data_IF_038801951777
#
_entry.id   IF_038801951777
#
_cell.length_a   1.000
_cell.length_b   1.000
_cell.length_c   1.000
_cell.angle_alpha   90.00
_cell.angle_beta   90.00
_cell.angle_gamma   90.00
#
_symmetry.space_group_name_H-M   'P 1'
#
loop_
_entity.id
_entity.type
_entity.pdbx_description
1 polymer ?
#
# COMPACT_ATOMS: atom_id res chain seq x y z
N UNK A 1 28.65 9.42 15.43
CA UNK A 1 28.86 9.68 13.82
C UNK A 1 28.01 8.83 13.17
N UNK A 2 26.67 8.26 13.23
CA UNK A 2 26.20 7.17 12.44
C UNK A 2 26.07 8.11 10.61
N UNK A 3 26.42 7.60 10.03
CA UNK A 3 26.11 7.44 8.77
C UNK A 3 25.22 6.65 8.19
N UNK A 4 24.28 6.06 8.58
CA UNK A 4 22.80 5.93 8.11
C UNK A 4 22.67 5.97 6.51
N UNK A 5 23.46 5.37 5.38
CA UNK A 5 23.30 5.16 4.39
C UNK A 5 21.41 4.49 4.38
N UNK A 6 20.79 5.53 3.90
CA UNK A 6 19.46 5.08 3.62
C UNK A 6 19.56 3.60 2.50
N UNK A 7 18.58 2.50 3.22
CA UNK A 7 19.16 1.37 2.80
C UNK A 7 17.97 1.35 1.12
N UNK A 8 19.05 1.67 0.01
CA UNK A 8 18.34 1.51 -1.24
C UNK A 8 18.25 0.16 -2.13
N UNK A 9 18.90 -1.00 -1.47
CA UNK A 9 18.60 -2.20 -1.63
C UNK A 9 17.49 -2.93 -0.67
N UNK A 10 16.80 -3.57 -1.20
CA UNK A 10 15.81 -4.78 -0.50
C UNK A 10 16.79 -5.53 0.25
N UNK A 11 17.61 -5.99 0.38
CA UNK A 11 18.38 -6.75 1.99
C UNK A 11 18.53 -5.66 2.80
N UNK A 12 19.39 -4.38 2.88
CA UNK A 12 19.25 -3.70 3.85
C UNK A 12 18.06 -3.22 3.97
N UNK A 13 16.87 -2.64 3.76
CA UNK A 13 15.73 -2.23 3.99
C UNK A 13 14.97 -3.39 5.04
N UNK A 14 15.03 -4.61 4.88
CA UNK A 14 15.09 -5.74 5.24
C UNK A 14 15.33 -6.28 6.78
N UNK A 15 17.11 -5.71 6.65
CA UNK A 15 18.32 -5.88 7.67
C UNK A 15 17.74 -4.91 8.14
N UNK A 16 17.28 -4.53 8.26
CA UNK A 16 17.13 -2.88 9.22
C UNK A 16 15.94 -2.90 9.96
N UNK A 17 14.79 -3.50 9.47
CA UNK A 17 13.38 -3.80 9.91
C UNK A 17 14.14 -4.96 11.37
N UNK A 18 14.51 -6.18 10.81
CA UNK A 18 14.72 -7.41 11.77
C UNK A 18 15.36 -6.85 12.59
N UNK A 19 16.77 -5.44 12.41
CA UNK A 19 17.36 -5.40 13.66
C UNK A 19 16.53 -4.82 14.79
N UNK A 20 15.33 -4.58 15.09
CA UNK A 20 14.44 -4.55 15.91
C UNK A 20 13.98 -6.10 16.69
N UNK A 21 14.29 -6.17 17.92
CA UNK A 21 13.90 -7.89 18.12
C UNK A 21 12.75 -8.00 18.30
N UNK A 22 11.48 -6.94 18.24
CA UNK A 22 10.28 -6.68 18.92
C UNK A 22 9.84 -7.21 17.60
N UNK A 23 10.58 -6.66 16.45
CA UNK A 23 9.90 -7.04 14.43
C UNK A 23 8.90 -7.82 14.47
N UNK A 24 8.70 -9.39 14.63
CA UNK A 24 8.27 -9.89 14.41
C UNK A 24 7.19 -9.66 14.86
N UNK A 25 6.82 -10.04 16.27
CA UNK A 25 5.81 -9.76 17.19
C UNK A 25 4.69 -8.33 16.75
N UNK A 26 5.68 -7.38 16.91
CA UNK A 26 4.83 -6.40 15.97
C UNK A 26 3.82 -6.32 14.38
N UNK A 27 4.75 -7.12 13.56
CA UNK A 27 3.73 -7.39 12.53
C UNK A 27 3.10 -8.28 12.99
N UNK A 28 3.35 -9.60 13.70
CA UNK A 28 2.12 -10.34 13.89
C UNK A 28 0.80 -9.76 14.78
N UNK A 29 1.08 -8.90 15.64
CA UNK A 29 -0.36 -8.35 16.08
C UNK A 29 -1.00 -7.39 15.50
N UNK A 30 0.07 -6.29 14.91
CA UNK A 30 -0.99 -5.59 13.91
C UNK A 30 -1.53 -5.73 12.56
N UNK A 31 -1.02 -6.99 12.22
CA UNK A 31 -1.97 -8.06 10.96
C UNK A 31 -2.91 -8.81 11.51
N UNK A 32 -2.74 -9.43 13.03
CA UNK A 32 -4.02 -9.72 13.66
C UNK A 32 -5.34 -8.60 13.57
N UNK A 33 -4.68 -7.54 14.12
CA UNK A 33 -5.87 -6.27 13.80
C UNK A 33 -6.47 -5.71 12.46
N UNK A 34 -5.31 -5.80 11.57
CA UNK A 34 -5.51 -5.37 10.04
C UNK A 34 -6.94 -6.74 9.82
N UNK A 35 -6.72 -7.78 10.22
CA UNK A 35 -8.28 -8.69 9.72
C UNK A 35 -9.58 -8.10 10.32
N UNK A 36 -9.65 -6.87 11.18
CA UNK A 36 -10.29 -6.16 11.55
C UNK A 36 -11.25 -4.98 10.81
N UNK A 37 -11.98 -4.78 10.40
CA UNK A 37 -12.38 -3.39 9.80
C UNK A 37 -12.13 -2.16 10.91
N UNK A 38 -11.96 -1.99 12.10
CA UNK A 38 -11.37 -1.43 13.38
C UNK A 38 -9.66 -1.74 13.55
N UNK A 39 -9.29 -2.33 13.40
CA UNK A 39 -7.90 -3.03 13.15
C UNK A 39 -7.05 -2.10 12.24
N UNK A 40 -7.51 -2.33 11.41
CA UNK A 40 -7.13 -1.69 9.48
C UNK A 40 -6.60 -0.62 9.73
N UNK A 41 -7.46 0.40 10.45
CA UNK A 41 -6.44 1.77 10.89
C UNK A 41 -5.51 1.71 11.84
N UNK A 42 -5.50 0.94 12.53
CA UNK A 42 -4.46 0.69 13.93
C UNK A 42 -2.96 0.25 13.07
N UNK A 43 -3.50 -1.03 11.77
CA UNK A 43 -2.28 -1.37 11.10
C UNK A 43 -1.50 0.11 10.35
N UNK A 44 -2.06 0.59 9.22
CA UNK A 44 -2.21 2.10 8.92
C UNK A 44 -1.30 2.58 9.38
N UNK A 45 -1.64 3.16 10.68
CA UNK A 45 -1.46 4.14 11.44
C UNK A 45 0.10 3.82 11.95
N UNK A 46 0.64 2.55 12.36
CA UNK A 46 1.99 2.20 12.54
C UNK A 46 2.63 2.03 11.50
N UNK A 47 2.48 1.79 10.83
CA UNK A 47 3.43 1.68 9.13
C UNK A 47 3.47 2.95 8.67
N UNK A 48 2.35 4.46 9.06
CA UNK A 48 2.35 6.01 8.86
C UNK A 48 3.68 6.05 9.35
N UNK A 49 3.82 5.85 10.97
CA UNK A 49 4.47 6.34 12.47
C UNK A 49 5.68 5.65 11.81
N UNK A 50 5.99 4.41 11.25
CA UNK A 50 7.33 4.36 10.71
C UNK A 50 8.09 5.03 9.53
N UNK A 51 6.94 5.64 8.46
CA UNK A 51 7.32 6.61 7.78
C UNK A 51 7.96 7.94 7.71
N UNK A 52 7.00 8.73 9.19
CA UNK A 52 7.34 9.49 9.96
C UNK A 52 8.91 9.28 11.10
N UNK A 53 9.48 8.41 11.59
CA UNK A 53 10.27 7.83 12.07
C UNK A 53 11.49 7.65 11.25
N UNK A 54 11.39 6.99 10.03
CA UNK A 54 12.43 6.64 8.86
C UNK A 54 12.75 7.78 8.47
N UNK A 55 11.76 8.84 8.08
CA UNK A 55 12.56 10.70 7.66
C UNK A 55 13.03 11.28 7.94
N UNK A 56 12.41 11.38 9.60
CA UNK A 56 13.37 11.85 10.73
C UNK A 56 14.85 11.50 11.36
N UNK A 57 15.02 10.41 10.27
CA UNK A 57 16.43 9.51 10.68
C UNK A 57 16.49 8.40 11.76
N UNK A 58 15.37 8.33 12.31
CA UNK A 58 15.50 7.34 13.54
C UNK A 58 14.67 6.13 12.89
N UNK A 59 14.91 5.21 11.87
CA UNK A 59 13.90 3.99 11.26
C UNK A 59 13.85 3.09 12.31
N UNK A 60 14.66 3.11 13.35
CA UNK A 60 14.68 2.39 14.55
C UNK A 60 15.09 3.02 15.71
N UNK A 61 14.07 2.20 16.64
CA UNK A 61 13.38 0.89 17.01
C UNK A 61 12.04 1.48 16.18
N UNK A 62 11.22 0.47 15.74
CA UNK A 62 9.85 0.12 15.67
C UNK A 62 9.13 1.23 16.39
N UNK A 63 7.84 1.66 16.00
CA UNK A 63 6.69 2.62 16.74
C UNK A 63 6.41 1.89 17.95
N UNK A 64 6.49 2.64 19.12
CA UNK A 64 6.16 1.54 20.41
C UNK A 64 4.16 1.92 20.59
N UNK A 65 4.20 0.95 21.28
CA UNK A 65 2.72 0.67 21.74
C UNK A 65 1.96 1.78 22.47
N UNK A 66 2.21 3.32 22.84
CA UNK A 66 1.47 3.95 23.60
C UNK A 66 0.68 4.91 22.78
N UNK A 67 0.62 5.12 21.51
CA UNK A 67 -0.35 6.07 21.34
C UNK A 67 -1.05 6.11 20.34
N UNK A 68 -2.48 4.97 20.62
CA UNK A 68 -3.38 4.46 19.64
C UNK A 68 -4.47 5.27 18.94
N UNK A 69 -4.47 6.41 20.10
CA UNK A 69 -5.82 7.61 19.20
C UNK A 69 -5.26 7.88 17.84
N UNK A 70 -4.29 8.47 18.28
CA UNK A 70 -2.98 8.86 17.37
C UNK A 70 -2.81 8.55 16.01
N UNK A 71 -2.20 7.43 16.64
CA UNK A 71 -2.45 6.02 15.09
C UNK A 71 -3.29 5.85 14.66
N UNK A 72 -4.42 5.81 15.13
CA UNK A 72 -5.60 5.20 14.49
C UNK A 72 -6.25 6.59 13.97
N UNK A 73 -6.24 7.63 14.12
CA UNK A 73 -6.42 9.15 13.49
C UNK A 73 -5.22 8.93 11.99
N UNK A 74 -4.24 8.58 12.01
CA UNK A 74 -3.20 9.40 11.15
C UNK A 74 -3.32 7.74 10.17
N UNK A 75 -3.65 6.41 10.77
CA UNK A 75 -4.16 5.39 9.73
C UNK A 75 -5.32 5.91 9.15
N UNK A 76 -6.56 6.37 9.61
CA UNK A 76 -7.76 6.65 8.90
C UNK A 76 -7.39 7.73 8.22
N UNK A 77 -6.76 8.94 8.20
CA UNK A 77 -5.93 9.88 7.34
C UNK A 77 -5.49 9.17 6.09
N UNK A 78 -4.42 8.37 6.19
CA UNK A 78 -3.68 7.44 5.47
C UNK A 78 -4.51 6.49 4.40
N UNK A 79 -5.94 5.57 4.95
CA UNK A 79 -6.26 5.21 4.75
C UNK A 79 -7.46 5.93 3.59
N UNK A 80 -7.65 6.88 3.87
CA UNK A 80 -8.57 8.05 2.86
C UNK A 80 -7.74 7.91 1.89
N UNK A 81 -6.55 8.39 1.54
CA UNK A 81 -5.36 8.17 0.11
C UNK A 81 -6.20 6.57 -0.35
N UNK A 82 -6.16 5.58 0.22
CA UNK A 82 -6.46 4.62 -0.58
C UNK A 82 -8.15 4.64 -1.01
N UNK A 83 -8.59 5.69 0.00
CA UNK A 83 -9.86 5.14 -0.88
C UNK A 83 -9.88 6.14 -1.70
N UNK A 84 -9.61 7.23 -1.94
CA UNK A 84 -9.74 8.23 -2.75
C UNK A 84 -8.94 8.23 -3.83
N UNK A 85 -8.13 7.01 -4.40
CA UNK A 85 -7.13 6.83 -5.18
C UNK A 85 -7.72 5.68 -5.89
N UNK A 86 -8.03 4.17 -4.68
CA UNK A 86 -8.20 2.72 -5.58
C UNK A 86 -9.91 2.42 -5.31
N UNK A 87 -10.56 3.23 -4.16
CA UNK A 87 -11.67 2.63 -4.20
C UNK A 87 -13.08 3.37 -4.82
N UNK A 88 -12.73 5.11 -5.04
CA UNK A 88 -13.69 5.42 -5.46
C UNK A 88 -13.55 5.16 -6.86
N UNK A 89 -12.21 5.46 -7.65
CA UNK A 89 -11.99 4.97 -9.24
C UNK A 89 -13.23 3.30 -9.60
N UNK A 90 -12.58 2.73 -8.25
CA UNK A 90 -13.41 1.35 -8.48
C UNK A 90 -14.96 1.33 -8.20
N UNK A 91 -15.12 2.20 -7.50
CA UNK A 91 -16.97 2.88 -7.46
C UNK A 91 -17.57 2.65 -8.23
N UNK A 92 -16.68 4.31 -9.47
CA UNK A 92 -17.24 4.30 -10.44
C UNK A 92 -17.24 3.93 -10.88
N UNK A 93 -16.43 2.50 -11.26
CA UNK A 93 -16.05 1.55 -12.49
C UNK A 93 -17.34 0.73 -12.19
N UNK A 94 -17.63 0.31 -11.16
CA UNK A 94 -18.90 -0.74 -10.71
C UNK A 94 -19.67 0.23 -11.34
N UNK A 95 -20.59 1.03 -10.72
CA UNK A 95 -21.59 1.67 -11.12
C UNK A 95 -21.73 1.74 -12.51
N UNK A 96 -20.50 2.14 -13.74
CA UNK A 96 -20.93 2.01 -15.09
C UNK A 96 -20.84 0.70 -15.22
N UNK A 97 -20.43 -0.57 -15.06
CA UNK A 97 -20.95 -1.13 -14.68
C UNK A 97 -21.95 -2.24 -15.12
N UNK A 98 -22.29 -1.97 -14.25
CA UNK A 98 -23.65 -1.83 -13.83
C UNK A 98 -25.58 -1.35 -14.51
N UNK A 99 -24.67 0.43 -13.98
CA UNK A 99 -25.47 1.09 -15.42
C UNK A 99 -25.22 0.71 -17.13
N UNK A 100 -24.58 0.14 -17.65
CA UNK A 100 -24.18 -0.11 -18.92
C UNK A 100 -24.98 -1.50 -19.30
N UNK A 101 -24.56 -2.44 -18.09
CA UNK A 101 -25.11 -3.91 -18.22
C UNK A 101 -26.50 -3.66 -18.12
N UNK A 102 -27.19 -2.94 -17.40
CA UNK A 102 -28.77 -2.91 -16.81
C UNK A 102 -29.72 -1.91 -18.34
N UNK A 103 -28.90 -0.93 -18.68
CA UNK A 103 -29.30 -0.44 -20.09
C UNK A 103 -29.60 -1.61 -21.25
N UNK A 104 -28.14 -1.95 -21.69
CA UNK A 104 -28.17 -3.13 -22.63
C UNK A 104 -28.88 -4.23 -22.35
N UNK A 105 -29.02 -5.16 -21.23
CA UNK A 105 -30.09 -6.08 -21.04
C UNK A 105 -31.55 -5.61 -21.16
N UNK A 106 -32.16 -4.55 -20.88
CA UNK A 106 -32.90 -3.36 -21.26
C UNK A 106 -33.30 -3.39 -22.61
N UNK A 107 -32.86 -2.91 -23.38
CA UNK A 107 -32.70 -2.79 -24.59
C UNK A 107 -32.32 -4.12 -25.67
N UNK A 108 -32.70 -5.42 -24.73
CA UNK A 108 -32.32 -6.63 -25.66
C UNK A 108 -31.33 -6.72 -26.64
N UNK A 109 -30.37 -6.02 -26.16
CA UNK A 109 -28.40 -5.80 -26.90
C UNK A 109 -27.68 -6.91 -26.17
N UNK A 110 -28.11 -8.25 -26.49
CA UNK A 110 -27.27 -9.11 -25.77
C UNK A 110 -26.19 -9.25 -26.28
N UNK A 111 -25.79 -8.99 -27.72
CA UNK A 111 -24.20 -9.27 -28.67
C UNK A 111 -23.41 -8.18 -28.36
N UNK A 112 -23.65 -6.94 -27.48
CA UNK A 112 -22.75 -6.14 -27.24
C UNK A 112 -22.61 -6.03 -25.22
N UNK A 113 -23.42 -7.04 -25.33
CA UNK A 113 -23.15 -7.24 -23.09
C UNK A 113 -21.51 -7.59 -23.48
N UNK A 114 -21.65 -8.76 -23.67
CA UNK A 114 -19.98 -9.18 -23.31
C UNK A 114 -18.85 -8.44 -23.89
N UNK A 115 -18.92 -7.76 -25.24
CA UNK A 115 -17.32 -6.59 -25.55
C UNK A 115 -17.87 -5.20 -24.75
N UNK A 116 -19.02 -4.79 -24.60
CA UNK A 116 -19.17 -3.89 -23.53
C UNK A 116 -18.27 -3.99 -22.23
N UNK A 117 -19.24 -5.30 -21.40
CA UNK A 117 -18.43 -5.76 -19.73
C UNK A 117 -17.26 -5.98 -19.96
N UNK A 118 -16.69 -6.40 -21.03
CA UNK A 118 -14.63 -7.04 -20.85
C UNK A 118 -14.04 -5.85 -21.00
N UNK A 119 -15.16 -4.54 -21.94
CA UNK A 119 -13.97 -3.54 -22.04
C UNK A 119 -13.86 -2.52 -20.92
N UNK A 120 -15.02 -2.14 -20.59
CA UNK A 120 -15.15 -1.83 -18.99
C UNK A 120 -14.16 -2.00 -17.85
N UNK A 121 -14.67 -3.60 -17.60
CA UNK A 121 -13.51 -3.94 -16.65
C UNK A 121 -12.16 -3.90 -17.07
N UNK A 122 -11.56 -4.13 -18.28
CA UNK A 122 -10.65 -3.92 -18.95
C UNK A 122 -9.69 -2.23 -18.59
N UNK A 123 -10.77 -1.41 -18.67
CA UNK A 123 -10.54 0.37 -18.04
C UNK A 123 -10.20 0.31 -16.79
N UNK A 124 -10.79 -0.28 -16.20
CA UNK A 124 -10.87 -0.02 -14.45
C UNK A 124 -9.45 -1.01 -14.69
N UNK A 125 -9.58 -1.96 -14.96
CA UNK A 125 -8.13 -3.04 -14.50
C UNK A 125 -6.96 -2.11 -14.68
N UNK A 126 -6.72 -1.75 -16.13
CA UNK A 126 -5.80 -1.25 -16.50
C UNK A 126 -5.42 0.79 -15.80
N UNK A 127 -6.59 1.62 -15.47
CA UNK A 127 -6.63 2.13 -14.27
C UNK A 127 -5.88 1.94 -12.96
N UNK A 128 -6.43 0.69 -12.46
CA UNK A 128 -5.82 0.22 -10.53
C UNK A 128 -4.36 -0.42 -11.42
N UNK A 129 -4.09 -0.83 -12.35
CA UNK A 129 -3.09 -1.02 -12.87
C UNK A 129 -1.74 -0.02 -12.46
N UNK A 130 -2.19 1.00 -13.51
CA UNK A 130 -1.16 2.22 -13.73
C UNK A 130 -1.12 3.02 -12.26
N UNK A 131 -2.30 2.87 -11.51
CA UNK A 131 -1.83 3.57 -10.10
C UNK A 131 -1.12 3.02 -9.15
N UNK A 132 -1.15 2.05 -9.48
CA UNK A 132 -0.05 1.03 -8.77
C UNK A 132 0.61 0.61 -9.02
N UNK A 133 1.39 0.89 -10.14
CA UNK A 133 2.59 0.79 -10.75
C UNK A 133 3.41 2.14 -10.67
N UNK A 134 2.84 3.11 -10.68
CA UNK A 134 2.85 4.50 -9.96
C UNK A 134 3.58 4.60 -9.18
N UNK A 135 3.09 3.91 -7.82
CA UNK A 135 3.05 4.39 -6.53
C UNK A 135 2.53 4.97 -6.09
N UNK A 136 1.06 5.54 -6.41
CA UNK A 136 0.35 6.85 -6.00
C UNK A 136 0.09 6.82 -4.22
N UNK A 137 -0.14 5.22 -3.71
CA UNK A 137 -0.53 5.54 -2.65
C UNK A 137 0.81 5.88 -1.35
N UNK A 138 2.14 5.28 -1.57
CA UNK A 138 2.97 5.13 -1.03
C UNK A 138 3.37 6.61 -1.00
N UNK A 139 3.15 7.21 -2.35
CA UNK A 139 3.97 8.94 -2.55
C UNK A 139 3.14 9.54 -1.64
N UNK A 140 1.85 9.69 -1.93
CA UNK A 140 0.75 9.90 -0.97
C UNK A 140 1.12 9.97 0.45
N UNK A 141 1.00 9.03 0.87
CA UNK A 141 1.39 8.61 2.66
C UNK A 141 2.76 9.41 2.66
N UNK A 142 4.00 9.49 1.73
CA UNK A 142 4.71 10.10 1.80
C UNK A 142 4.92 11.81 2.15
N UNK A 143 4.06 12.24 0.94
CA UNK A 143 3.29 13.58 1.30
C UNK A 143 2.91 13.85 2.91
N UNK A 144 1.89 12.85 2.91
CA UNK A 144 0.97 12.74 4.42
C UNK A 144 2.24 13.40 5.58
N UNK A 145 3.10 12.45 5.75
CA UNK A 145 4.31 12.55 6.68
C UNK A 145 4.66 13.55 6.44
N UNK A 146 5.23 14.67 5.46
CA UNK A 146 5.59 15.80 5.25
C UNK A 146 5.06 17.17 5.41
N UNK A 147 4.22 16.84 5.23
CA UNK A 147 3.59 18.31 5.70
C UNK A 147 2.31 18.30 6.79
N UNK A 148 1.84 17.09 6.96
CA UNK A 148 0.44 16.82 8.16
C UNK A 148 -0.43 17.31 7.31
N UNK A 149 -0.85 17.74 6.18
CA UNK A 149 -2.04 18.01 5.35
C UNK A 149 -2.51 16.87 4.50
N UNK A 150 -3.57 16.25 4.93
CA UNK A 150 -4.03 15.31 3.92
C UNK A 150 -4.48 16.26 2.67
N UNK A 151 -5.23 17.03 2.71
CA UNK A 151 -5.38 18.14 1.22
C UNK A 151 -4.53 18.17 0.09
N UNK A 152 -3.27 18.05 0.53
CA UNK A 152 -2.16 18.33 -0.54
C UNK A 152 -1.62 16.48 -0.46
N UNK A 153 -1.64 15.19 0.00
CA UNK A 153 -1.65 13.90 -0.35
C UNK A 153 -3.00 13.57 -0.97
N UNK A 154 -4.14 14.27 -1.20
CA UNK A 154 -5.05 14.04 -2.06
C UNK A 154 -5.20 15.23 -3.17
N UNK A 155 -4.15 15.69 -3.30
CA UNK A 155 -3.97 16.46 -4.63
C UNK A 155 -3.62 15.71 -5.82
N UNK A 156 -3.63 16.67 -7.23
CA UNK A 156 -3.13 16.35 -8.09
C UNK A 156 -1.62 16.32 -8.22
N UNK A 157 -1.42 16.93 -6.95
CA UNK A 157 0.94 16.89 -6.98
C UNK A 157 1.43 15.67 -6.11
N UNK A 158 0.73 14.51 -5.81
CA UNK A 158 0.82 13.44 -5.46
C UNK A 158 1.33 12.95 -6.96
N UNK A 159 0.24 12.99 -8.00
CA UNK A 159 0.72 12.12 -9.20
C UNK A 159 1.43 13.04 -9.75
N UNK A 160 1.46 14.38 -10.29
CA UNK A 160 2.70 15.28 -10.99
C UNK A 160 3.87 15.02 -10.13
N UNK A 161 3.96 14.50 -8.31
CA UNK A 161 5.33 14.69 -8.08
C UNK A 161 5.90 13.13 -8.63
N UNK A 162 5.33 12.20 -8.68
CA UNK A 162 5.89 10.97 -8.97
C UNK A 162 6.11 10.53 -10.64
N UNK A 163 5.67 11.51 -11.56
CA UNK A 163 6.10 12.28 -12.95
C UNK A 163 7.57 12.94 -12.95
N UNK A 164 7.45 14.00 -12.03
CA UNK A 164 8.24 15.08 -12.05
C UNK A 164 9.66 14.04 -12.05
N UNK A 165 10.60 14.64 -12.73
CA UNK A 165 12.51 14.29 -13.19
C UNK A 165 12.96 14.84 -11.93
N UNK A 166 13.61 14.32 -10.87
CA UNK A 166 14.30 13.25 -10.79
C UNK A 166 13.92 12.24 -10.12
N UNK A 167 12.66 12.33 -9.80
CA UNK A 167 12.17 11.58 -8.42
C UNK A 167 11.15 10.34 -8.73
N UNK A 168 10.47 10.21 -9.98
CA UNK A 168 10.24 9.38 -11.09
C UNK A 168 11.15 7.84 -11.19
N UNK A 169 12.40 7.90 -11.51
CA UNK A 169 13.34 7.09 -11.88
C UNK A 169 13.59 6.40 -10.37
N UNK A 170 13.66 7.25 -9.10
CA UNK A 170 13.74 6.37 -8.20
C UNK A 170 13.22 5.70 -7.49
N UNK A 171 11.79 6.47 -7.52
CA UNK A 171 9.96 5.57 -7.23
C UNK A 171 9.95 4.52 -7.98
N UNK A 172 10.21 4.59 -9.36
CA UNK A 172 10.04 3.65 -10.14
C UNK A 172 11.14 2.30 -10.02
N UNK A 173 12.26 2.58 -9.21
CA UNK A 173 12.75 1.45 -8.66
C UNK A 173 12.87 0.82 -7.18
N UNK A 174 12.15 2.28 -6.46
CA UNK A 174 11.87 1.57 -5.04
C UNK A 174 10.69 0.84 -5.10
N UNK A 175 9.73 1.36 -6.17
CA UNK A 175 8.26 0.03 -6.28
C UNK A 175 8.48 -1.37 -7.14
N UNK A 176 9.79 -1.47 -7.56
CA UNK A 176 9.90 -2.33 -8.14
C UNK A 176 10.57 -3.22 -7.54
N UNK A 177 11.30 -2.62 -6.55
CA UNK A 177 12.44 -3.67 -4.80
C UNK A 177 11.24 -3.87 -4.17
N UNK A 178 10.39 -2.87 -3.90
CA UNK A 178 8.92 -2.99 -2.84
C UNK A 178 8.15 -4.07 -3.51
N UNK A 179 7.76 -4.51 -4.82
CA UNK A 179 7.54 -5.55 -5.42
C UNK A 179 7.77 -7.07 -5.18
N UNK A 180 9.36 -6.93 -4.69
CA UNK A 180 9.81 -7.89 -4.67
C UNK A 180 9.66 -8.35 -2.94
N UNK A 181 9.43 -7.64 -2.13
CA UNK A 181 8.80 -7.42 -0.62
C UNK A 181 7.01 -8.33 -0.48
N UNK A 182 6.34 -8.03 -1.54
CA UNK A 182 5.12 -8.68 -1.10
C UNK A 182 5.05 -10.20 -1.53
N UNK A 183 6.17 -10.46 -2.72
CA UNK A 183 5.85 -11.73 -2.99
C UNK A 183 5.85 -13.02 -1.73
N UNK A 184 6.19 -13.01 -0.43
CA UNK A 184 5.29 -13.88 0.51
C UNK A 184 3.97 -13.39 0.86
N UNK A 185 3.46 -12.10 0.76
CA UNK A 185 1.77 -11.94 0.58
C UNK A 185 1.40 -12.69 -0.27
N UNK A 186 1.86 -12.42 -1.88
CA UNK A 186 1.01 -12.93 -2.67
C UNK A 186 0.99 -14.80 -3.13
N UNK A 187 2.11 -15.51 -2.30
CA UNK A 187 2.42 -16.57 -2.14
C UNK A 187 1.10 -17.51 -0.90
N UNK A 188 0.76 -16.53 -0.23
CA UNK A 188 0.15 -16.86 0.84
C UNK A 188 -1.77 -16.26 0.42
N UNK A 189 -1.59 -15.41 -0.37
CA UNK A 189 -2.47 -15.15 -1.15
C UNK A 189 -3.48 -16.60 -1.92
N UNK A 190 -2.49 -16.76 -2.74
CA UNK A 190 -2.77 -18.16 -3.36
C UNK A 190 -3.11 -19.09 -2.56
N UNK A 191 -2.21 -19.46 -1.77
CA UNK A 191 -2.27 -20.97 -0.41
C UNK A 191 -3.98 -20.48 0.31
N UNK A 192 -4.14 -18.83 0.33
CA UNK A 192 -5.60 -18.53 0.60
C UNK A 192 -6.58 -19.22 -0.40
N UNK A 193 -6.72 -18.79 -1.44
CA UNK A 193 -7.07 -19.22 -2.69
C UNK A 193 -7.71 -20.72 -2.62
N UNK A 194 -6.89 -21.24 -2.63
CA UNK A 194 -6.32 -23.05 -3.14
C UNK A 194 -7.57 -23.70 -1.49
N UNK A 195 -6.53 -23.02 -0.64
CA UNK A 195 -7.27 -23.45 0.73
C UNK A 195 -9.18 -23.47 0.43
N UNK A 196 -9.61 -22.06 -0.26
CA UNK A 196 -10.90 -21.52 -0.37
C UNK A 196 -11.44 -22.97 -0.95
N UNK A 197 -10.80 -22.79 -2.46
CA UNK A 197 -11.53 -24.06 -3.40
C UNK A 197 -11.35 -25.33 -3.07
N UNK A 198 -10.30 -25.51 -2.14
CA UNK A 198 -10.64 -27.04 -1.52
C UNK A 198 -11.42 -27.42 -0.50
N UNK A 199 -12.29 -26.34 -0.37
CA UNK A 199 -13.05 -26.22 1.24
C UNK A 199 -12.84 -26.48 2.43
N UNK A 200 -10.75 -25.88 2.46
CA UNK A 200 -10.36 -26.17 4.00
C UNK A 200 -11.29 -25.85 5.29
N UNK A 201 -10.76 -26.64 6.27
CA UNK A 201 -11.17 -26.18 7.69
C UNK A 201 -11.17 -24.50 8.18
N UNK A 202 -12.02 -24.04 8.19
CA UNK A 202 -12.31 -22.23 8.85
C UNK A 202 -11.22 -22.09 9.72
N UNK A 203 -10.76 -22.90 10.67
CA UNK A 203 -9.69 -22.26 11.54
C UNK A 203 -8.08 -22.01 10.34
N UNK A 204 -7.82 -23.16 9.29
CA UNK A 204 -6.95 -23.02 8.77
C UNK A 204 -6.62 -21.84 7.47
N UNK A 205 -7.56 -21.17 7.40
CA UNK A 205 -8.30 -20.03 6.07
C UNK A 205 -8.28 -18.48 7.13
N UNK A 206 -8.86 -18.92 8.27
CA UNK A 206 -8.25 -17.65 9.32
C UNK A 206 -6.82 -17.38 9.66
N UNK A 207 -6.47 -18.85 10.11
CA UNK A 207 -5.06 -18.87 10.40
C UNK A 207 -4.06 -18.09 9.37
N UNK A 208 -4.00 -18.71 7.92
CA UNK A 208 -3.52 -18.20 6.61
C UNK A 208 -4.03 -16.56 6.37
N UNK A 209 -5.11 -16.17 6.53
CA UNK A 209 -5.44 -14.70 6.56
C UNK A 209 -4.76 -13.75 7.52
N UNK A 210 -4.80 -14.36 8.74
CA UNK A 210 -3.45 -13.91 9.82
C UNK A 210 -2.21 -13.75 9.01
N UNK A 211 -2.07 -14.58 8.51
CA UNK A 211 -0.27 -14.64 8.33
C UNK A 211 0.11 -13.76 6.98
N UNK A 212 -1.26 -13.73 6.30
CA UNK A 212 -1.21 -12.67 4.55
C UNK A 212 -1.11 -11.09 5.33
N UNK A 213 -2.20 -10.80 6.17
CA UNK A 213 -2.03 -9.61 6.45
C UNK A 213 -0.88 -9.27 7.75
N UNK A 214 -0.27 -9.79 8.30
CA UNK A 214 1.30 -9.80 8.61
C UNK A 214 2.25 -9.57 7.76
N UNK A 215 2.28 -10.36 7.09
CA UNK A 215 3.41 -9.96 5.67
C UNK A 215 3.19 -9.41 4.79
N UNK A 216 1.81 -8.75 4.47
CA UNK A 216 1.33 -7.28 4.26
C UNK A 216 1.95 -6.40 4.99
N UNK A 217 1.74 -6.14 6.05
CA UNK A 217 2.37 -5.48 7.41
C UNK A 217 3.73 -5.44 6.92
N UNK A 218 4.61 -6.41 7.43
CA UNK A 218 5.76 -6.69 7.01
C UNK A 218 6.68 -6.10 5.69
N UNK A 219 5.91 -6.05 4.59
CA UNK A 219 5.92 -5.65 2.96
C UNK A 219 5.61 -4.33 2.70
N UNK A 220 5.15 -4.03 3.35
CA UNK A 220 4.27 -2.13 3.96
C UNK A 220 5.59 -1.03 4.65
N UNK A 221 6.05 -1.97 6.07
CA UNK A 221 7.25 -0.89 6.37
C UNK A 221 8.38 -1.45 5.61
N UNK A 222 8.79 -2.36 4.81
CA UNK A 222 10.00 -2.45 3.81
C UNK A 222 9.79 -1.58 2.88
N UNK A 223 8.64 -1.42 2.44
CA UNK A 223 8.26 -0.48 1.49
C UNK A 223 8.50 1.02 1.65
N UNK A 224 7.94 1.39 3.11
CA UNK A 224 8.05 2.57 3.69
C UNK A 224 9.74 3.15 3.98
N UNK A 225 10.74 2.32 4.14
CA UNK A 225 11.99 2.36 4.06
C UNK A 225 12.45 2.80 2.59
N UNK A 226 12.17 2.21 1.78
CA UNK A 226 12.55 2.39 0.36
C UNK A 226 12.06 3.54 -0.57
N UNK A 227 11.37 3.77 -0.20
CA UNK A 227 10.27 5.27 -0.29
C UNK A 227 10.85 6.05 0.36
N UNK A 228 11.16 6.51 1.76
CA UNK A 228 11.95 7.57 2.31
C UNK A 228 13.56 7.60 1.66
N UNK A 229 14.29 6.38 1.23
CA UNK A 229 15.25 6.39 0.46
C UNK A 229 15.76 6.93 -0.63
N UNK A 230 14.66 6.33 -1.56
CA UNK A 230 14.12 6.97 -2.92
C UNK A 230 14.48 8.30 -2.90
N UNK A 231 13.25 8.70 -1.98
CA UNK A 231 13.39 10.75 -1.76
C UNK A 231 14.31 11.02 -1.38
N UNK A 232 14.93 10.94 -0.48
CA UNK A 232 16.41 11.48 -0.15
C UNK A 232 17.46 11.37 -1.49
N UNK A 233 17.68 10.20 -1.84
CA UNK A 233 18.16 10.47 -3.48
C UNK A 233 18.10 11.69 -4.20
N UNK A 234 16.50 11.69 -4.24
CA UNK A 234 16.35 12.71 -5.65
C UNK A 234 16.35 13.76 -5.24
N UNK A 235 16.29 14.46 -3.58
CA UNK A 235 16.50 15.55 -2.98
C UNK A 235 17.66 15.87 -3.38
N UNK A 236 18.67 15.31 -2.95
CA UNK A 236 20.28 15.21 -3.46
C UNK A 236 20.90 15.65 -4.64
N UNK A 237 20.03 15.01 -5.76
CA UNK A 237 20.61 14.79 -7.13
C UNK A 237 19.80 16.47 -7.02
N UNK A 238 18.54 17.07 -6.87
CA UNK A 238 17.83 18.19 -7.35
C UNK A 238 19.11 19.35 -6.71
N UNK A 239 19.76 19.53 -5.81
CA UNK A 239 20.38 20.34 -5.07
C UNK A 239 21.99 20.15 -4.90
N UNK A 240 22.61 19.07 -5.93
CA UNK A 240 23.86 18.82 -6.81
C UNK A 240 23.77 19.88 -7.90
#
# INVERSE_FOLDING_TARGET
MYTSSSPTTLSAAIALICRDPAWWWKCLLHGALAMTIIGLPLAVGFIMESYDNSRRGFPIPLPPWRDWTLRAITGILALLIDLAFFVLPLMIGILVLVCSGLTLVLAAQTQLLEPVMRGILSLIGLLWGSLFLIGVAPIGRLIFAEEGRIEQALSLDTVRRAFTPPYRTYFWRARLTSLAAYLPAGLLAVLMWGLMVLNAPLPLIILDGWFLCSAGVFAQLVGAQLYVAAERQAQLMTRA
#
